data_IF_293590329724
#
_entry.id   IF_293590329724
#
_cell.length_a   1.000
_cell.length_b   1.000
_cell.length_c   1.000
_cell.angle_alpha   90.00
_cell.angle_beta   90.00
_cell.angle_gamma   90.00
#
_symmetry.space_group_name_H-M   'P 1'
#
loop_
_entity.id
_entity.type
_entity.pdbx_description
1 polymer ?
#
# COMPACT_ATOMS: atom_id res chain seq x y z
N UNK A 1 44.48 -57.43 60.64
CA UNK A 1 45.04 -56.32 60.41
C UNK A 1 44.05 -55.12 59.88
N UNK A 2 44.27 -53.81 60.24
CA UNK A 2 43.62 -53.10 60.07
C UNK A 2 43.38 -52.87 58.44
N UNK A 3 42.07 -52.01 58.40
CA UNK A 3 41.56 -50.65 57.88
C UNK A 3 40.47 -50.18 57.93
N UNK A 4 39.72 -49.29 58.80
CA UNK A 4 38.88 -48.07 58.67
C UNK A 4 38.49 -47.39 57.46
N UNK A 5 37.54 -46.86 57.52
CA UNK A 5 36.68 -46.10 56.74
C UNK A 5 36.06 -45.75 55.44
N UNK A 6 34.94 -45.38 54.92
CA UNK A 6 34.32 -43.55 55.13
C UNK A 6 32.85 -44.26 54.23
N UNK A 7 32.23 -43.36 55.43
CA UNK A 7 30.75 -42.84 55.18
C UNK A 7 30.70 -42.09 54.25
N UNK A 8 30.62 -41.81 52.43
CA UNK A 8 30.38 -40.29 52.14
C UNK A 8 28.89 -40.40 52.04
N UNK A 9 28.02 -39.53 52.63
CA UNK A 9 26.90 -38.66 52.35
C UNK A 9 27.18 -37.99 51.05
N UNK A 10 26.19 -38.70 49.93
CA UNK A 10 25.93 -37.98 48.24
C UNK A 10 24.65 -37.14 48.74
N UNK A 11 25.12 -35.92 49.25
CA UNK A 11 23.49 -34.73 48.97
C UNK A 11 23.60 -35.08 47.70
N UNK A 12 22.04 -35.42 47.07
CA UNK A 12 21.09 -35.47 46.03
C UNK A 12 21.07 -34.05 45.78
N UNK A 13 21.76 -33.48 44.82
CA UNK A 13 21.49 -32.30 44.01
C UNK A 13 20.38 -32.07 43.12
N UNK A 14 19.08 -31.64 43.72
CA UNK A 14 17.78 -31.73 42.81
C UNK A 14 18.29 -30.56 41.72
N UNK A 15 18.91 -31.21 40.31
CA UNK A 15 18.93 -30.02 39.48
C UNK A 15 17.34 -30.34 38.97
N UNK A 16 16.76 -28.92 39.42
CA UNK A 16 15.30 -28.66 38.56
C UNK A 16 16.01 -28.32 37.32
N UNK A 17 15.62 -29.07 36.60
CA UNK A 17 15.51 -28.88 34.75
C UNK A 17 14.34 -27.74 34.83
N UNK A 18 14.67 -26.40 34.87
CA UNK A 18 14.11 -25.57 34.05
C UNK A 18 14.10 -25.94 32.87
N UNK A 19 12.88 -26.36 32.23
CA UNK A 19 12.71 -26.50 31.35
C UNK A 19 11.94 -25.18 30.47
N UNK A 20 13.00 -24.86 29.65
CA UNK A 20 12.79 -23.74 28.76
C UNK A 20 11.45 -23.54 28.55
N UNK A 21 10.78 -22.94 29.04
CA UNK A 21 9.51 -22.88 27.98
C UNK A 21 9.60 -22.36 27.10
N UNK A 22 9.24 -23.25 25.79
CA UNK A 22 9.64 -23.11 24.29
C UNK A 22 8.74 -21.86 23.79
N UNK A 23 9.22 -20.35 23.54
CA UNK A 23 8.20 -19.64 23.81
C UNK A 23 7.36 -19.93 21.67
N UNK A 24 6.09 -19.62 22.02
CA UNK A 24 5.16 -19.43 21.01
C UNK A 24 5.61 -18.53 19.84
N UNK A 25 5.84 -19.51 18.73
CA UNK A 25 6.10 -19.10 17.61
C UNK A 25 4.95 -19.23 15.96
N UNK A 26 4.81 -17.69 15.85
CA UNK A 26 3.94 -17.56 14.71
C UNK A 26 4.59 -16.28 13.66
N UNK A 27 4.69 -16.87 12.17
CA UNK A 27 5.01 -16.35 11.81
C UNK A 27 6.70 -16.02 11.53
N UNK A 28 7.27 -16.98 12.29
CA UNK A 28 8.65 -17.02 12.60
C UNK A 28 9.13 -16.00 13.52
N UNK A 29 7.97 -15.07 13.93
CA UNK A 29 8.49 -14.41 15.63
C UNK A 29 8.42 -15.02 16.47
N UNK A 30 9.11 -15.20 17.36
CA UNK A 30 8.82 -15.93 18.67
C UNK A 30 8.52 -15.10 20.15
N UNK A 31 7.69 -15.57 20.93
CA UNK A 31 6.98 -14.78 22.05
C UNK A 31 7.49 -15.78 23.19
N UNK A 32 7.58 -14.69 24.27
CA UNK A 32 8.21 -15.54 25.62
C UNK A 32 7.17 -15.31 26.63
N UNK A 33 5.75 -14.82 26.52
CA UNK A 33 4.99 -15.23 27.22
C UNK A 33 3.60 -14.78 26.47
N UNK A 34 2.20 -15.90 26.50
CA UNK A 34 1.63 -15.52 25.84
C UNK A 34 -0.09 -15.61 26.93
N UNK A 35 -0.61 -14.80 26.63
CA UNK A 35 -1.90 -14.71 27.77
C UNK A 35 -3.08 -14.37 26.93
N UNK A 36 -3.87 -15.18 27.68
CA UNK A 36 -5.44 -14.84 27.02
C UNK A 36 -6.21 -13.57 27.70
N UNK A 37 -6.76 -12.86 27.04
CA UNK A 37 -7.09 -11.40 26.51
C UNK A 37 -8.32 -11.27 27.86
N UNK A 38 -9.06 -12.72 27.84
CA UNK A 38 -10.42 -13.29 28.98
C UNK A 38 -9.93 -13.93 30.08
N UNK A 39 -8.94 -14.96 30.09
CA UNK A 39 -9.06 -15.97 31.56
C UNK A 39 -7.91 -14.80 32.03
N UNK A 40 -6.43 -14.61 31.62
CA UNK A 40 -5.51 -14.16 32.16
C UNK A 40 -5.46 -12.89 32.60
N UNK A 41 -6.03 -11.93 31.53
CA UNK A 41 -6.30 -10.08 31.68
C UNK A 41 -7.38 -9.54 32.36
N UNK A 42 -8.76 -10.15 32.36
CA UNK A 42 -10.01 -10.22 32.88
C UNK A 42 -10.81 -9.27 31.70
N UNK A 43 -9.98 -9.26 30.53
CA UNK A 43 -10.99 -8.26 29.95
C UNK A 43 -12.66 -8.84 29.22
N UNK A 44 -13.82 -7.96 29.23
CA UNK A 44 -14.59 -8.10 29.14
C UNK A 44 -14.90 -8.34 27.51
N UNK A 45 -15.77 -9.26 27.05
CA UNK A 45 -15.70 -9.60 25.53
C UNK A 45 -17.31 -9.91 25.11
N UNK A 46 -17.82 -8.38 25.84
CA UNK A 46 -18.91 -7.91 25.52
C UNK A 46 -19.24 -6.60 25.56
N UNK A 47 -17.95 -5.74 25.34
CA UNK A 47 -17.82 -4.52 25.04
C UNK A 47 -18.35 -3.87 26.42
N UNK A 48 -18.66 -3.88 27.37
CA UNK A 48 -19.15 -3.24 28.77
C UNK A 48 -18.07 -2.65 29.35
N UNK A 49 -16.93 -3.08 28.92
CA UNK A 49 -15.43 -2.55 29.58
C UNK A 49 -14.48 -2.05 28.63
N UNK A 50 -13.63 -1.38 29.75
CA UNK A 50 -12.52 -0.45 28.74
C UNK A 50 -11.45 -1.90 28.79
N UNK A 51 -11.01 -2.10 27.54
CA UNK A 51 -9.89 -3.19 27.12
C UNK A 51 -8.31 -2.38 27.70
N UNK A 52 -7.95 -1.16 26.96
CA UNK A 52 -6.92 -0.58 26.71
C UNK A 52 -5.92 -0.82 27.85
N UNK A 53 -6.10 -0.62 28.81
CA UNK A 53 -5.19 -0.52 30.04
C UNK A 53 -4.62 -1.77 30.50
N UNK A 54 -5.64 -2.86 30.60
CA UNK A 54 -5.31 -4.19 30.39
C UNK A 54 -4.01 -4.73 29.59
N UNK A 55 -4.78 -4.41 28.42
CA UNK A 55 -3.63 -5.27 27.34
C UNK A 55 -2.64 -3.88 27.49
N UNK A 56 -2.29 -2.76 27.78
CA UNK A 56 -1.23 -2.21 28.25
C UNK A 56 -0.26 -2.69 29.39
N UNK A 57 -0.41 -2.80 30.20
CA UNK A 57 -0.17 -3.45 31.27
C UNK A 57 0.22 -4.88 31.09
N UNK A 58 0.01 -5.58 29.98
CA UNK A 58 0.37 -6.79 29.68
C UNK A 58 1.76 -6.97 28.78
N UNK A 59 2.00 -5.49 27.72
CA UNK A 59 2.83 -5.77 27.15
C UNK A 59 4.25 -5.44 27.82
N UNK A 60 5.10 -6.44 28.25
CA UNK A 60 5.85 -6.78 28.91
C UNK A 60 7.38 -7.07 28.46
N UNK A 61 7.53 -6.23 26.87
CA UNK A 61 8.63 -7.12 26.25
C UNK A 61 8.45 -8.00 24.88
N UNK A 62 7.70 -9.15 25.08
CA UNK A 62 7.86 -10.28 24.67
C UNK A 62 6.28 -11.31 24.68
N UNK A 63 5.23 -10.65 24.98
CA UNK A 63 4.17 -10.81 25.35
C UNK A 63 3.29 -11.19 23.71
N UNK A 64 2.21 -11.92 23.60
CA UNK A 64 1.21 -12.09 22.49
C UNK A 64 -0.33 -12.00 23.84
N UNK A 65 -1.24 -11.29 23.25
CA UNK A 65 -2.59 -11.51 23.54
C UNK A 65 -3.09 -11.78 22.50
N UNK A 66 -3.68 -13.49 23.12
CA UNK A 66 -4.92 -13.60 22.08
C UNK A 66 -6.38 -13.32 23.24
N UNK A 67 -6.95 -12.84 21.91
CA UNK A 67 -8.23 -12.62 22.19
C UNK A 67 -9.32 -13.94 21.70
N UNK A 68 -10.18 -14.69 22.50
CA UNK A 68 -11.40 -15.05 22.29
C UNK A 68 -12.51 -14.36 21.48
N UNK A 69 -13.25 -15.17 20.84
CA UNK A 69 -14.44 -14.45 20.15
C UNK A 69 -15.23 -13.68 21.11
N UNK A 70 -15.28 -12.36 20.44
CA UNK A 70 -15.99 -11.31 21.44
C UNK A 70 -16.26 -10.09 20.74
N UNK A 71 -16.70 -9.24 21.58
CA UNK A 71 -16.77 -7.68 21.16
C UNK A 71 -15.99 -6.88 22.63
N UNK A 72 -14.81 -6.08 22.00
CA UNK A 72 -13.75 -5.34 23.09
C UNK A 72 -13.43 -4.38 23.04
N UNK A 73 -13.86 -3.79 24.09
CA UNK A 73 -14.14 -2.01 23.67
C UNK A 73 -12.52 -1.43 24.17
N UNK A 74 -12.31 -0.60 23.55
CA UNK A 74 -11.53 -0.01 23.46
C UNK A 74 -11.39 1.77 23.82
N UNK A 75 -11.27 2.27 25.16
CA UNK A 75 -11.39 3.94 25.14
C UNK A 75 -10.05 4.34 24.75
N UNK A 76 -8.82 4.04 25.42
CA UNK A 76 -7.54 4.83 25.17
C UNK A 76 -6.33 3.69 24.04
N UNK A 77 -5.97 5.34 23.68
CA UNK A 77 -4.57 4.85 22.78
C UNK A 77 -3.74 3.91 23.53
N UNK A 78 -2.91 3.14 23.20
CA UNK A 78 -1.64 2.61 24.08
C UNK A 78 -0.51 2.63 23.27
N UNK A 79 0.30 3.25 24.15
CA UNK A 79 1.65 3.83 23.49
C UNK A 79 2.24 3.00 24.10
N UNK A 80 3.44 1.92 22.81
CA UNK A 80 4.45 0.93 23.51
C UNK A 80 6.09 1.44 22.53
N UNK A 81 6.93 1.28 23.65
CA UNK A 81 8.24 0.90 22.97
C UNK A 81 8.71 -0.15 23.72
N UNK A 82 8.95 -1.65 22.88
CA UNK A 82 9.54 -2.86 23.41
C UNK A 82 9.79 -3.56 22.49
N UNK A 83 10.51 -4.53 23.05
CA UNK A 83 10.95 -5.60 21.81
C UNK A 83 10.11 -6.40 20.79
N UNK A 84 8.95 -7.14 21.53
CA UNK A 84 7.95 -7.63 20.61
C UNK A 84 6.04 -6.69 20.93
N UNK A 85 5.44 -7.42 20.42
CA UNK A 85 3.75 -6.65 20.43
C UNK A 85 3.27 -7.81 19.59
N UNK A 86 2.27 -8.34 20.14
CA UNK A 86 1.82 -9.45 19.67
C UNK A 86 -0.13 -9.43 20.29
N UNK A 87 -0.97 -9.26 19.25
CA UNK A 87 -2.31 -9.48 19.20
C UNK A 87 -2.81 -10.03 18.28
N UNK A 88 -3.88 -11.43 18.81
CA UNK A 88 -4.33 -12.44 17.61
C UNK A 88 -5.32 -12.49 18.33
N UNK A 89 -6.35 -12.74 17.59
CA UNK A 89 -7.89 -13.12 17.83
C UNK A 89 -7.78 -14.80 17.42
N UNK A 90 -7.77 -15.40 18.47
CA UNK A 90 -7.98 -17.04 18.57
C UNK A 90 -8.98 -17.68 17.87
N UNK A 91 -10.41 -17.01 17.59
CA UNK A 91 -11.25 -17.50 17.26
C UNK A 91 -11.92 -16.49 16.16
N UNK A 92 -13.10 -17.10 15.23
CA UNK A 92 -13.74 -16.19 14.62
C UNK A 92 -14.68 -15.16 15.14
N UNK A 93 -14.85 -14.19 15.17
CA UNK A 93 -15.48 -13.31 15.47
C UNK A 93 -14.61 -11.84 16.75
N UNK A 94 -13.71 -11.84 16.76
CA UNK A 94 -12.86 -10.85 17.64
C UNK A 94 -13.03 -9.60 17.10
N UNK A 95 -14.08 -8.71 17.33
CA UNK A 95 -14.32 -7.21 17.03
C UNK A 95 -13.62 -6.24 18.06
N UNK A 96 -12.80 -5.15 17.58
CA UNK A 96 -12.16 -4.29 18.74
C UNK A 96 -13.52 -3.03 18.34
N UNK A 97 -14.34 -2.32 19.18
CA UNK A 97 -14.99 -1.27 19.43
C UNK A 97 -14.41 -0.18 19.67
N UNK A 98 -15.11 1.15 19.44
CA UNK A 98 -14.27 2.64 20.62
C UNK A 98 -15.38 3.57 20.42
N UNK A 99 -15.31 4.46 21.23
CA UNK A 99 -16.30 5.60 21.19
C UNK A 99 -16.60 6.43 20.27
N UNK A 100 -17.68 7.14 19.91
CA UNK A 100 -18.19 7.97 19.15
C UNK A 100 -16.99 8.89 18.80
N UNK A 101 -16.81 9.56 17.97
CA UNK A 101 -15.39 10.50 17.74
C UNK A 101 -14.15 10.05 17.80
N UNK A 102 -14.17 8.60 18.43
CA UNK A 102 -12.82 8.67 18.51
C UNK A 102 -11.71 8.38 17.21
N UNK A 103 -10.54 9.48 17.31
CA UNK A 103 -9.93 9.50 16.31
C UNK A 103 -8.32 9.71 16.31
N UNK A 104 -7.73 8.75 16.86
CA UNK A 104 -6.19 8.29 17.41
C UNK A 104 -5.92 6.73 17.00
N UNK A 105 -4.91 6.67 16.91
CA UNK A 105 -4.14 4.88 16.98
C UNK A 105 -4.63 4.73 18.04
N UNK A 106 -5.21 3.52 18.14
CA UNK A 106 -5.08 2.26 19.69
C UNK A 106 -4.11 1.64 19.59
N UNK A 107 -3.10 1.48 18.76
CA UNK A 107 -1.93 0.93 18.80
C UNK A 107 -1.22 2.12 18.76
N UNK A 108 0.37 2.54 19.13
CA UNK A 108 1.12 3.31 18.54
C UNK A 108 2.27 2.64 18.74
N UNK A 109 2.76 1.76 18.53
CA UNK A 109 4.03 0.49 18.85
C UNK A 109 5.52 1.01 17.79
N UNK A 110 6.40 1.05 19.35
CA UNK A 110 7.81 0.96 17.92
C UNK A 110 8.31 -0.04 18.93
N UNK A 111 8.69 -1.66 18.04
CA UNK A 111 9.27 -2.74 18.48
C UNK A 111 10.11 -3.42 17.75
N UNK A 112 11.11 -4.24 17.81
CA UNK A 112 12.08 -5.17 17.71
C UNK A 112 10.70 -6.16 16.35
N UNK A 113 10.06 -6.32 16.38
CA UNK A 113 8.83 -7.46 15.83
C UNK A 113 7.53 -6.97 16.60
N UNK A 114 6.31 -7.36 15.57
CA UNK A 114 5.13 -7.66 15.83
C UNK A 114 4.37 -8.34 15.03
N UNK A 115 3.20 -8.80 15.60
CA UNK A 115 2.03 -9.74 15.10
C UNK A 115 0.98 -9.03 15.24
N UNK A 116 0.40 -8.81 14.33
CA UNK A 116 -1.95 -8.88 14.15
C UNK A 116 -2.22 -9.62 13.58
N UNK A 117 -3.28 -9.96 14.14
CA UNK A 117 -3.83 -11.22 13.25
C UNK A 117 -5.22 -11.67 13.63
N UNK A 118 -6.16 -11.59 13.32
CA UNK A 118 -7.36 -12.57 12.98
C UNK A 118 -8.35 -11.38 13.96
N UNK A 119 -8.60 -10.17 13.24
CA UNK A 119 -9.71 -9.50 14.15
C UNK A 119 -10.11 -8.44 13.47
N UNK A 120 -11.28 -7.33 13.57
CA UNK A 120 -11.84 -6.39 13.03
C UNK A 120 -12.06 -5.40 14.07
N UNK A 121 -11.97 -4.04 12.96
CA UNK A 121 -11.92 -3.12 13.35
C UNK A 121 -13.19 -2.45 13.37
N UNK A 122 -14.20 -2.20 14.56
CA UNK A 122 -15.42 -1.17 13.81
C UNK A 122 -15.05 0.37 14.11
N UNK A 123 -15.12 0.86 13.09
CA UNK A 123 -15.04 2.41 12.77
C UNK A 123 -16.64 3.08 12.47
N UNK A 124 -17.82 2.22 12.44
CA UNK A 124 -19.40 2.11 12.44
C UNK A 124 -19.76 3.38 12.70
N UNK A 125 -19.30 3.70 14.06
CA UNK A 125 -19.78 5.06 15.23
C UNK A 125 -19.52 6.06 14.91
N UNK A 126 -19.86 7.09 14.55
CA UNK A 126 -20.46 8.23 14.37
C UNK A 126 -18.83 9.32 14.23
N UNK A 127 -18.38 9.63 13.37
CA UNK A 127 -17.45 9.94 13.73
C UNK A 127 -15.73 9.96 13.90
N UNK A 128 -15.76 8.33 13.73
CA UNK A 128 -14.67 7.55 14.25
C UNK A 128 -13.98 7.19 13.37
N UNK A 129 -12.45 7.41 13.49
CA UNK A 129 -11.75 6.74 12.60
C UNK A 129 -10.36 5.92 13.69
N UNK A 130 -9.82 5.12 13.52
CA UNK A 130 -8.69 4.77 14.15
C UNK A 130 -7.77 3.53 13.10
N UNK A 131 -6.37 2.84 13.69
CA UNK A 131 -5.86 2.11 13.20
C UNK A 131 -4.86 1.79 14.10
N UNK A 132 -3.66 1.91 13.59
CA UNK A 132 -2.46 1.01 14.21
C UNK A 132 -1.26 1.64 13.80
N UNK A 133 -0.63 2.99 14.30
CA UNK A 133 0.59 2.78 13.91
C UNK A 133 2.16 2.10 14.35
N UNK A 134 2.80 1.93 13.72
CA UNK A 134 4.00 0.77 13.78
C UNK A 134 5.80 1.33 13.16
N UNK A 135 5.99 1.23 14.14
CA UNK A 135 8.00 1.01 13.62
C UNK A 135 8.45 0.03 14.26
N UNK A 136 9.02 -0.93 13.47
CA UNK A 136 9.79 -2.38 13.84
C UNK A 136 10.87 -2.27 13.00
N UNK A 137 11.57 -2.52 13.93
CA UNK A 137 13.52 -2.52 13.62
C UNK A 137 13.21 -3.80 12.77
N UNK A 138 13.02 -5.16 13.14
CA UNK A 138 12.87 -6.21 12.19
C UNK A 138 11.83 -6.88 11.01
N UNK A 139 10.50 -5.98 11.43
CA UNK A 139 9.38 -6.02 10.43
C UNK A 139 8.33 -6.72 11.34
N UNK A 140 7.50 -6.72 10.67
CA UNK A 140 5.53 -7.59 11.29
C UNK A 140 5.13 -8.04 10.70
N UNK A 141 4.19 -8.67 11.27
CA UNK A 141 3.68 -9.86 10.43
C UNK A 141 2.09 -9.18 10.70
N UNK A 142 1.36 -9.03 9.74
CA UNK A 142 -0.36 -8.43 9.92
C UNK A 142 -1.17 -8.98 8.75
N UNK A 143 -1.62 -9.92 9.54
CA UNK A 143 -2.94 -10.42 8.49
C UNK A 143 -4.15 -10.68 9.23
N UNK A 144 -5.55 -10.99 7.95
CA UNK A 144 -6.94 -11.40 8.40
C UNK A 144 -7.42 -10.19 9.40
N UNK A 145 -7.42 -9.11 8.61
CA UNK A 145 -8.41 -7.85 9.37
C UNK A 145 -9.36 -7.21 8.68
N UNK A 146 -10.37 -6.54 9.12
CA UNK A 146 -11.21 -5.58 8.54
C UNK A 146 -11.38 -4.28 9.09
N UNK A 147 -11.82 -3.25 8.62
CA UNK A 147 -12.25 -2.23 9.16
C UNK A 147 -13.30 -1.64 8.73
N UNK A 148 -14.47 -2.29 9.59
CA UNK A 148 -15.64 -2.24 9.10
C UNK A 148 -16.14 -1.20 9.62
N UNK A 149 -16.92 -0.26 8.37
CA UNK A 149 -17.68 0.76 8.38
C UNK A 149 -16.82 1.89 7.54
N UNK A 150 -17.79 3.40 8.04
CA UNK A 150 -17.11 4.13 7.33
C UNK A 150 -16.17 5.62 8.26
N UNK A 151 -14.50 4.83 8.07
CA UNK A 151 -13.46 5.96 8.59
C UNK A 151 -13.85 7.78 8.52
N UNK A 152 -14.43 8.47 9.50
CA UNK A 152 -14.38 10.03 9.54
C UNK A 152 -14.16 10.68 10.49
N UNK A 153 -13.73 11.50 10.15
CA UNK A 153 -13.81 12.58 11.86
C UNK A 153 -13.94 13.96 11.28
N UNK A 154 -14.59 14.60 12.72
CA UNK A 154 -14.38 15.92 12.38
C UNK A 154 -13.35 16.70 12.77
N UNK A 155 -12.19 16.37 12.27
CA UNK A 155 -11.14 16.85 12.25
C UNK A 155 -10.24 16.93 10.94
N UNK A 156 -9.66 17.94 10.90
CA UNK A 156 -8.54 18.28 9.66
C UNK A 156 -7.47 17.14 9.77
N UNK A 157 -7.07 16.56 10.81
CA UNK A 157 -6.63 15.47 10.79
C UNK A 157 -6.95 13.60 10.77
N UNK A 158 -7.49 13.06 10.15
CA UNK A 158 -8.06 11.79 10.36
C UNK A 158 -7.38 10.68 10.30
N UNK A 159 -6.81 10.15 11.39
CA UNK A 159 -6.63 8.67 11.69
C UNK A 159 -6.26 7.85 10.52
N UNK A 160 -5.11 7.22 10.14
CA UNK A 160 -4.57 6.11 9.36
C UNK A 160 -4.93 4.86 9.57
N UNK A 161 -5.46 3.98 9.14
CA UNK A 161 -5.65 2.56 9.58
C UNK A 161 -4.47 1.99 9.70
N UNK A 162 -3.29 1.91 8.92
CA UNK A 162 -2.30 1.53 8.97
C UNK A 162 -1.13 2.63 8.67
N UNK A 163 -0.26 2.97 9.80
CA UNK A 163 1.10 3.67 9.09
C UNK A 163 2.26 2.83 10.02
N UNK A 164 2.76 2.46 8.53
CA UNK A 164 3.91 1.34 8.97
C UNK A 164 5.23 1.87 8.38
N UNK A 165 6.21 1.14 9.38
CA UNK A 165 7.94 1.44 8.99
C UNK A 165 8.68 0.18 9.58
N UNK A 166 9.19 -0.05 8.64
CA UNK A 166 10.97 -1.06 9.15
C UNK A 166 11.94 -0.74 8.71
N UNK A 167 12.59 -0.51 10.02
CA UNK A 167 14.07 0.24 9.75
C UNK A 167 15.38 -0.17 9.06
N UNK A 168 15.38 -2.01 9.57
CA UNK A 168 16.73 -2.53 9.15
C UNK A 168 16.01 -2.55 7.80
N UNK A 169 17.42 -2.52 6.57
CA UNK A 169 17.03 -2.78 5.54
C UNK A 169 16.68 -3.92 4.84
N UNK A 170 17.60 -5.24 5.64
CA UNK A 170 17.79 -6.37 5.77
C UNK A 170 16.22 -7.06 6.05
N UNK A 171 15.45 -6.53 6.55
CA UNK A 171 14.09 -6.87 6.87
C UNK A 171 12.61 -6.69 6.05
N UNK A 172 11.67 -7.08 6.41
CA UNK A 172 10.62 -7.88 5.71
C UNK A 172 9.11 -7.48 7.12
N UNK A 173 8.76 -6.47 6.40
CA UNK A 173 7.12 -6.41 6.99
C UNK A 173 5.86 -6.99 6.27
N UNK A 174 5.25 -7.90 6.61
CA UNK A 174 3.84 -7.88 5.66
C UNK A 174 3.14 -7.70 5.95
N UNK A 175 2.06 -6.97 5.34
CA UNK A 175 0.52 -7.11 5.58
C UNK A 175 -0.03 -7.68 4.51
N UNK A 176 -0.72 -8.61 4.99
CA UNK A 176 -1.69 -9.56 3.78
C UNK A 176 -3.53 -9.52 4.28
N UNK A 177 -4.31 -9.96 3.32
CA UNK A 177 -5.76 -9.87 3.27
C UNK A 177 -6.41 -8.47 4.35
N UNK A 178 -5.66 -7.63 4.25
CA UNK A 178 -6.50 -6.60 5.04
C UNK A 178 -7.84 -6.07 4.09
N UNK A 179 -8.46 -6.07 4.64
CA UNK A 179 -9.84 -5.42 3.88
C UNK A 179 -10.20 -3.80 4.70
N UNK A 180 -10.52 -2.71 3.84
CA UNK A 180 -11.76 -1.43 4.34
C UNK A 180 -12.06 -0.90 3.20
N UNK A 181 -13.85 -1.14 2.63
CA UNK A 181 -13.94 -0.87 1.56
C UNK A 181 -14.56 0.32 1.60
N UNK A 182 -15.00 0.76 2.82
CA UNK A 182 -15.61 2.04 3.74
C UNK A 182 -14.23 3.51 3.94
N UNK A 183 -12.92 3.41 3.28
CA UNK A 183 -11.99 4.05 3.57
C UNK A 183 -12.33 4.85 4.51
N UNK A 184 -13.24 6.19 3.77
CA UNK A 184 -13.60 7.14 4.17
C UNK A 184 -14.49 7.87 3.40
N UNK A 185 -14.31 9.13 3.23
CA UNK A 185 -15.67 10.03 2.14
C UNK A 185 -14.84 10.24 1.23
N UNK A 186 -15.36 10.31 -0.23
CA UNK A 186 -14.44 11.16 -1.39
C UNK A 186 -14.10 12.20 -1.22
N UNK A 187 -12.95 12.63 -1.63
CA UNK A 187 -13.03 13.95 -1.60
C UNK A 187 -12.29 14.74 -0.31
N UNK A 188 -12.19 13.38 0.73
CA UNK A 188 -11.82 13.95 1.91
C UNK A 188 -10.54 13.97 2.13
N UNK A 189 -9.93 14.53 1.06
CA UNK A 189 -8.40 14.75 1.12
C UNK A 189 -7.82 15.72 2.02
N UNK A 190 -8.46 16.49 2.81
CA UNK A 190 -7.99 17.38 3.84
C UNK A 190 -6.44 18.20 3.77
N UNK A 191 -6.00 18.77 2.65
CA UNK A 191 -4.79 18.93 2.66
C UNK A 191 -3.46 18.27 2.92
N UNK A 192 -3.92 16.60 2.70
CA UNK A 192 -2.58 15.32 2.72
C UNK A 192 -2.96 14.60 3.75
N UNK A 193 -3.70 15.44 4.84
CA UNK A 193 -4.28 14.85 6.43
C UNK A 193 -5.50 14.20 6.33
N UNK A 194 -5.79 13.73 5.53
CA UNK A 194 -7.43 12.98 5.13
C UNK A 194 -6.89 11.23 4.97
N UNK A 195 -8.18 10.51 5.61
CA UNK A 195 -7.55 9.27 6.00
C UNK A 195 -6.71 8.47 4.95
N UNK A 196 -5.99 7.70 4.86
CA UNK A 196 -5.27 6.84 4.21
C UNK A 196 -5.60 5.03 4.67
N UNK A 197 -5.25 4.43 3.90
CA UNK A 197 -5.28 2.71 4.13
C UNK A 197 -4.24 2.25 5.07
N UNK A 198 -3.31 2.15 3.82
CA UNK A 198 -1.82 1.95 4.18
C UNK A 198 -0.69 2.98 3.98
N UNK A 199 0.16 3.71 5.08
CA UNK A 199 0.74 4.59 5.17
C UNK A 199 2.52 3.87 5.15
N UNK A 200 3.12 4.24 4.78
CA UNK A 200 4.43 3.93 4.55
C UNK A 200 5.17 4.82 5.06
N UNK A 201 6.00 5.52 6.35
CA UNK A 201 6.32 6.51 6.98
C UNK A 201 7.91 6.42 7.01
N UNK A 202 8.75 6.51 6.15
CA UNK A 202 10.47 6.27 6.52
C UNK A 202 10.59 4.82 6.72
N UNK A 203 11.97 4.29 7.07
CA UNK A 203 12.36 3.30 6.68
C UNK A 203 13.45 2.92 5.46
N UNK A 204 14.03 1.67 6.27
CA UNK A 204 14.80 1.10 4.89
C UNK A 204 14.61 0.10 4.38
N UNK A 205 13.55 -0.78 5.28
CA UNK A 205 13.20 -2.16 4.88
C UNK A 205 12.69 -2.71 3.77
N UNK A 206 11.70 -3.83 3.73
CA UNK A 206 10.62 -3.95 2.83
C UNK A 206 9.48 -4.49 3.21
N UNK A 207 8.29 -3.11 3.01
CA UNK A 207 6.66 -3.58 3.26
C UNK A 207 6.05 -4.47 2.07
N UNK A 208 5.62 -5.69 2.40
CA UNK A 208 5.30 -6.60 1.28
C UNK A 208 3.53 -5.79 1.60
N UNK A 209 2.73 -5.94 0.86
CA UNK A 209 1.32 -5.38 1.27
C UNK A 209 0.40 -6.72 -0.05
N UNK A 210 0.14 -7.16 0.71
CA UNK A 210 -0.48 -8.90 -0.43
C UNK A 210 -1.72 -9.16 0.16
N UNK A 211 -2.32 -9.31 -1.07
CA UNK A 211 -4.42 -9.35 -1.62
C UNK A 211 -4.70 -8.02 -0.32
N UNK A 212 -4.71 -7.22 -0.35
CA UNK A 212 -5.27 -6.31 0.54
C UNK A 212 -6.83 -5.43 -0.55
N UNK A 213 -7.93 -5.54 -0.11
CA UNK A 213 -8.83 -4.83 -0.30
C UNK A 213 -9.31 -3.16 -0.01
N UNK A 214 -8.56 -2.29 -0.48
CA UNK A 214 -8.66 -0.87 -0.08
C UNK A 214 -10.16 0.07 -0.88
N UNK A 215 -10.87 0.43 -0.82
CA UNK A 215 -11.76 1.38 -1.39
C UNK A 215 -12.51 2.41 -0.86
N UNK A 216 -12.19 3.48 -1.60
CA UNK A 216 -13.46 5.02 -0.74
C UNK A 216 -12.49 5.82 0.03
N UNK A 217 -11.41 5.98 0.36
CA UNK A 217 -10.18 6.38 0.88
C UNK A 217 -10.62 8.13 0.54
N UNK A 218 -10.77 8.79 1.32
CA UNK A 218 -10.73 10.42 0.79
C UNK A 218 -9.00 10.78 0.83
N UNK A 219 -7.69 9.94 0.93
CA UNK A 219 -6.81 10.60 0.61
C UNK A 219 -6.62 9.28 -0.25
N UNK A 220 -5.21 8.54 -0.05
CA UNK A 220 -4.36 7.14 -0.63
C UNK A 220 -5.39 5.94 -0.10
N UNK A 221 -5.19 4.91 -1.74
CA UNK A 221 -5.56 3.53 -0.29
C UNK A 221 -4.01 3.27 -0.23
N UNK A 222 -2.89 3.23 -0.83
CA UNK A 222 -1.82 3.13 -0.32
C UNK A 222 -0.55 4.36 -0.57
N UNK A 223 -0.24 4.81 0.70
CA UNK A 223 0.63 6.33 0.65
C UNK A 223 1.93 5.76 1.20
N UNK A 224 2.81 4.89 -0.29
CA UNK A 224 4.37 4.88 0.35
C UNK A 224 5.24 5.78 -0.85
N UNK A 225 5.02 6.89 -0.40
CA UNK A 225 5.74 8.29 -1.58
C UNK A 225 7.33 8.38 -0.50
N UNK A 226 8.03 8.90 -1.58
CA UNK A 226 9.15 8.94 -1.00
C UNK A 226 9.87 8.48 -0.25
N UNK A 227 9.72 7.01 0.09
CA UNK A 227 10.40 6.27 1.05
C UNK A 227 11.78 5.44 0.45
N UNK A 228 12.42 5.60 1.39
CA UNK A 228 13.88 4.64 1.01
C UNK A 228 13.24 3.29 1.37
N UNK A 229 12.06 2.92 1.80
CA UNK A 229 11.40 1.46 1.91
C UNK A 229 11.51 0.92 0.56
N UNK A 230 11.48 -0.57 0.20
CA UNK A 230 11.28 -1.36 -0.62
C UNK A 230 9.40 -1.48 -0.47
N UNK A 231 8.19 -0.81 -1.76
CA UNK A 231 7.55 -0.68 -1.37
C UNK A 231 6.81 -2.31 -2.52
N UNK A 232 6.20 -3.33 -1.91
CA UNK A 232 5.51 -4.61 -2.61
C UNK A 232 4.60 -4.97 -2.51
N UNK A 233 3.47 -4.62 -3.64
CA UNK A 233 2.25 -5.00 -3.59
C UNK A 233 1.90 -6.05 -4.70
N UNK A 234 1.12 -7.09 -4.07
CA UNK A 234 1.05 -8.35 -4.76
C UNK A 234 -0.56 -8.70 -4.57
N UNK A 235 -0.52 -8.56 -5.66
CA UNK A 235 -2.20 -9.20 -6.09
C UNK A 235 -3.15 -7.82 -5.14
N UNK A 236 -4.44 -7.87 -4.60
CA UNK A 236 -5.24 -7.24 -4.02
C UNK A 236 -6.36 -6.23 -4.78
N UNK A 237 -7.45 -5.40 -4.24
CA UNK A 237 -8.24 -5.00 -5.09
C UNK A 237 -8.38 -3.24 -4.52
N UNK A 238 -8.35 -2.27 -5.59
CA UNK A 238 -7.77 -0.82 -5.01
C UNK A 238 -8.78 -0.15 -5.73
N UNK A 239 -9.86 0.96 -4.92
CA UNK A 239 -10.98 0.95 -5.84
C UNK A 239 -11.65 2.25 -5.57
N UNK A 240 -11.45 3.49 -5.82
CA UNK A 240 -12.33 5.26 -5.73
C UNK A 240 -11.15 5.98 -4.58
N UNK A 241 -10.22 5.51 -4.51
CA UNK A 241 -9.41 6.16 -3.62
C UNK A 241 -8.66 7.64 -4.25
N UNK A 242 -9.16 8.64 -3.08
CA UNK A 242 -8.58 9.63 -3.38
C UNK A 242 -6.53 9.84 -3.44
N UNK A 243 -6.60 11.13 -4.56
CA UNK A 243 -5.49 11.17 -4.72
C UNK A 243 -4.66 10.15 -5.56
N UNK A 244 -4.29 8.58 -5.40
CA UNK A 244 -4.44 7.94 -5.70
C UNK A 244 -4.79 6.46 -4.78
N UNK A 245 -4.85 5.59 -5.88
CA UNK A 245 -5.14 3.87 -5.28
C UNK A 245 -3.79 3.30 -4.73
N UNK A 246 -2.57 3.40 -5.44
CA UNK A 246 -1.17 3.33 -4.97
C UNK A 246 -0.09 4.22 -5.41
N UNK A 247 0.65 5.21 -4.26
CA UNK A 247 1.17 6.07 -4.64
C UNK A 247 2.92 4.86 -3.97
N UNK A 248 3.37 4.52 -4.77
CA UNK A 248 4.94 4.07 -4.30
C UNK A 248 6.33 4.12 -5.12
N UNK A 249 7.32 3.82 -4.88
CA UNK A 249 8.23 4.34 -5.52
C UNK A 249 9.76 3.88 -5.80
N UNK A 250 10.99 3.62 -6.48
CA UNK A 250 12.35 3.46 -5.80
C UNK A 250 12.27 1.94 -6.55
N UNK A 251 13.80 1.42 -6.71
CA UNK A 251 14.26 0.27 -6.78
C UNK A 251 14.06 -0.93 -5.68
N UNK A 252 13.47 -2.17 -6.18
CA UNK A 252 12.51 -2.99 -5.16
C UNK A 252 10.91 -2.86 -4.90
N UNK A 253 10.75 -1.68 -5.55
CA UNK A 253 9.15 -1.76 -5.31
C UNK A 253 8.39 -1.82 -6.46
N UNK A 254 7.47 -2.63 -6.26
CA UNK A 254 6.44 -2.73 -7.43
C UNK A 254 5.15 -2.98 -7.16
N UNK A 255 4.23 -2.92 -8.12
CA UNK A 255 2.57 -3.32 -8.44
C UNK A 255 2.85 -4.70 -9.03
N UNK A 256 2.37 -5.83 -8.92
CA UNK A 256 2.40 -7.02 -9.36
C UNK A 256 0.94 -7.96 -9.13
N UNK A 257 -0.22 -8.05 -10.21
CA UNK A 257 -1.24 -8.39 -10.26
C UNK A 257 -2.65 -7.68 -9.36
N UNK A 258 -2.60 -6.38 -9.17
CA UNK A 258 -3.50 -5.49 -8.54
C UNK A 258 -4.68 -5.32 -9.57
N UNK A 259 -5.72 -5.39 -9.35
CA UNK A 259 -7.14 -5.00 -10.14
C UNK A 259 -7.17 -3.07 -9.27
N UNK A 260 -7.14 -2.11 -9.77
CA UNK A 260 -7.44 -1.26 -9.42
C UNK A 260 -8.41 0.08 -10.79
N UNK A 261 -9.51 0.51 -9.67
CA UNK A 261 -10.54 1.23 -10.63
C UNK A 261 -11.22 2.22 -9.57
N UNK A 262 -11.08 3.29 -10.41
CA UNK A 262 -12.18 4.56 -10.64
C UNK A 262 -12.77 4.98 -11.50
N UNK A 263 -14.15 4.17 -10.47
CA UNK A 263 -15.24 4.21 -11.30
C UNK A 263 -16.62 5.17 -10.06
N UNK A 264 -17.16 6.16 -10.58
CA UNK A 264 -17.99 7.00 -9.07
C UNK A 264 -19.46 5.82 -9.42
N UNK A 265 -19.38 5.19 -10.19
CA UNK A 265 -20.82 4.16 -10.42
C UNK A 265 -20.47 2.77 -8.71
N UNK A 266 -19.43 2.77 -8.94
CA UNK A 266 -19.47 1.79 -8.17
C UNK A 266 -18.75 2.83 -6.27
N UNK A 267 -19.15 3.63 -6.31
CA UNK A 267 -19.11 4.69 -5.12
C UNK A 267 -20.43 4.71 -4.36
N UNK A 268 -20.17 4.41 -2.81
CA UNK A 268 -21.14 3.90 -2.25
C UNK A 268 -20.96 5.31 -1.03
N UNK A 269 -20.19 5.78 -0.86
CA UNK A 269 -20.14 6.94 0.55
C UNK A 269 -20.92 8.07 -0.23
N UNK A 270 -20.24 9.27 1.00
CA UNK A 270 -21.04 10.74 0.58
C UNK A 270 -20.04 11.29 -0.28
N UNK A 271 -20.40 12.68 -1.18
CA UNK A 271 -19.41 13.18 -2.03
C UNK A 271 -19.49 14.83 -1.42
N UNK A 272 -19.22 14.93 -0.59
CA UNK A 272 -19.29 16.81 0.24
C UNK A 272 -17.90 17.46 0.13
N UNK A 273 -17.09 17.28 -0.54
CA UNK A 273 -15.61 18.36 -0.60
C UNK A 273 -15.43 18.11 -2.11
N UNK A 274 -16.08 18.31 -2.82
CA UNK A 274 -15.59 17.44 -4.39
C UNK A 274 -15.01 19.04 -5.03
N UNK A 275 -15.10 19.91 -4.28
CA UNK A 275 -14.50 21.57 -4.68
C UNK A 275 -13.19 21.43 -4.16
N UNK A 276 -12.60 20.69 -3.14
CA UNK A 276 -11.30 20.32 -2.26
C UNK A 276 -10.05 19.86 -3.74
N UNK A 277 -8.75 19.54 -2.97
CA UNK A 277 -8.22 18.98 -3.58
C UNK A 277 -7.74 17.39 -4.44
N UNK A 278 -9.24 17.49 -5.15
CA UNK A 278 -9.66 16.13 -5.13
C UNK A 278 -8.84 15.81 -6.98
N UNK A 279 -8.46 14.29 -7.22
CA UNK A 279 -7.84 13.99 -8.33
C UNK A 279 -7.59 12.22 -8.01
N UNK A 280 -8.21 11.74 -9.21
CA UNK A 280 -8.15 10.17 -9.17
C UNK A 280 -7.26 9.96 -9.43
N UNK A 281 -6.06 9.31 -9.49
CA UNK A 281 -5.36 8.43 -10.22
C UNK A 281 -5.34 6.88 -10.02
N UNK A 282 -4.80 6.00 -10.91
CA UNK A 282 -4.76 4.98 -10.37
C UNK A 282 -3.25 4.81 -9.91
N UNK A 283 -2.41 4.46 -10.53
CA UNK A 283 -0.75 4.75 -9.95
C UNK A 283 -0.01 5.68 -10.17
N UNK A 284 0.54 6.19 -8.47
CA UNK A 284 1.27 7.37 -8.63
C UNK A 284 2.90 6.87 -8.62
N UNK A 285 4.12 6.90 -9.21
CA UNK A 285 5.33 6.95 -8.64
C UNK A 285 6.04 8.06 -8.44
N UNK A 286 6.63 8.33 -7.09
CA UNK A 286 7.22 9.75 -7.14
C UNK A 286 8.40 9.17 -6.33
N UNK A 287 9.13 9.72 -6.11
CA UNK A 287 10.49 9.26 -5.64
C UNK A 287 11.25 10.36 -4.34
N UNK A 288 11.78 10.12 -3.72
CA UNK A 288 12.77 10.86 -2.76
C UNK A 288 14.12 11.27 -3.31
N UNK A 289 14.11 12.72 -3.37
CA UNK A 289 15.35 13.37 -4.24
C UNK A 289 16.18 13.59 -2.91
N UNK A 290 16.22 14.10 -2.11
CA UNK A 290 17.03 14.87 -1.05
C UNK A 290 16.67 14.41 0.28
N UNK A 291 15.74 14.72 0.36
CA UNK A 291 14.72 15.36 1.83
C UNK A 291 15.15 15.02 3.03
N UNK A 292 16.13 13.70 3.48
CA UNK A 292 17.44 13.17 3.94
C UNK A 292 18.80 12.62 3.68
N UNK A 293 18.95 12.88 3.23
CA UNK A 293 20.18 12.92 2.64
C UNK A 293 20.78 11.52 2.01
N UNK A 294 19.53 11.30 1.39
CA UNK A 294 19.53 9.38 1.01
C UNK A 294 18.56 10.02 0.02
N UNK A 295 18.93 9.37 -1.45
CA UNK A 295 17.70 9.06 -2.32
C UNK A 295 17.45 7.70 -3.02
N UNK A 296 16.17 7.61 -3.51
CA UNK A 296 15.64 6.45 -3.68
C UNK A 296 16.49 5.92 -5.34
N UNK A 297 16.77 4.59 -4.94
CA UNK A 297 17.07 4.37 -6.32
C UNK A 297 16.44 4.47 -7.43
N UNK A 298 16.57 4.60 -9.01
CA UNK A 298 15.46 4.33 -10.02
C UNK A 298 15.54 2.72 -10.00
N UNK A 299 13.91 2.33 -10.45
CA UNK A 299 13.23 1.27 -10.90
C UNK A 299 11.90 0.34 -10.39
N UNK A 300 11.40 1.37 -9.69
CA UNK A 300 9.81 1.04 -9.83
C UNK A 300 8.96 0.08 -10.72
N UNK A 301 8.29 -0.64 -10.85
CA UNK A 301 7.49 -1.89 -11.76
C UNK A 301 6.20 -1.71 -11.03
N UNK A 302 5.19 -1.80 -12.75
CA UNK A 302 3.92 -1.91 -12.83
C UNK A 302 3.97 -3.43 -13.93
N UNK A 303 3.21 -4.23 -13.31
CA UNK A 303 3.15 -6.00 -13.53
C UNK A 303 1.83 -6.62 -13.12
N UNK A 304 1.45 -7.20 -14.43
CA UNK A 304 0.44 -8.02 -14.54
C UNK A 304 -0.98 -7.53 -14.18
N UNK A 305 -0.99 -5.88 -14.08
CA UNK A 305 -2.09 -5.43 -13.22
C UNK A 305 -3.16 -5.05 -14.55
N UNK A 306 -4.51 -4.91 -13.88
CA UNK A 306 -5.41 -4.28 -14.31
C UNK A 306 -6.35 -2.81 -14.05
N UNK A 307 -6.49 -2.26 -14.88
CA UNK A 307 -6.43 -0.63 -14.40
C UNK A 307 -7.34 -0.21 -15.14
N UNK A 308 -8.83 -0.29 -14.81
CA UNK A 308 -9.87 0.66 -15.52
C UNK A 308 -10.29 1.67 -14.86
N UNK A 309 -9.79 3.38 -15.22
CA UNK A 309 -10.84 4.25 -14.99
C UNK A 309 -11.57 4.89 -15.51
N UNK A 310 -13.12 4.82 -15.61
CA UNK A 310 -13.97 5.33 -16.12
C UNK A 310 -13.87 6.89 -15.91
N UNK A 311 -15.10 7.40 -16.70
CA UNK A 311 -15.17 8.91 -16.48
C UNK A 311 -15.40 9.36 -15.42
N UNK A 312 -15.07 10.66 -14.88
CA UNK A 312 -15.16 10.90 -13.48
C UNK A 312 -14.82 12.36 -13.33
N UNK A 313 -15.37 13.22 -12.46
CA UNK A 313 -14.72 14.53 -12.31
C UNK A 313 -13.95 15.29 -12.01
N UNK A 314 -12.55 14.51 -11.66
CA UNK A 314 -11.10 15.21 -11.30
C UNK A 314 -10.44 13.58 -12.33
N UNK A 315 -10.36 14.03 -13.72
CA UNK A 315 -9.77 12.80 -14.30
C UNK A 315 -8.10 13.12 -13.78
N UNK A 316 -7.90 12.26 -13.61
CA UNK A 316 -6.23 11.66 -13.21
C UNK A 316 -5.82 10.24 -14.43
N UNK A 317 -4.60 10.53 -14.59
CA UNK A 317 -4.32 9.08 -15.18
C UNK A 317 -3.95 7.95 -15.00
N UNK A 318 -4.52 6.74 -15.50
CA UNK A 318 -4.18 5.30 -14.74
C UNK A 318 -2.96 5.34 -14.33
N UNK A 319 -1.93 5.33 -15.03
CA UNK A 319 -0.35 5.76 -14.08
C UNK A 319 0.50 7.06 -14.51
N UNK A 320 0.47 7.52 -13.53
CA UNK A 320 1.34 8.90 -13.14
C UNK A 320 2.63 8.61 -12.68
N UNK A 321 3.96 9.19 -13.09
CA UNK A 321 5.10 9.51 -12.87
C UNK A 321 5.47 10.65 -13.43
N UNK A 322 5.32 11.56 -11.93
CA UNK A 322 5.82 12.57 -11.23
C UNK A 322 6.94 12.92 -11.80
N UNK A 323 7.07 14.23 -11.75
CA UNK A 323 8.42 14.93 -11.85
C UNK A 323 9.45 14.67 -11.01
N UNK A 324 9.97 14.08 -10.18
CA UNK A 324 10.76 13.37 -8.82
C UNK A 324 10.84 11.90 -9.25
N UNK A 325 9.95 10.93 -9.59
CA UNK A 325 9.99 9.72 -10.25
C UNK A 325 10.90 9.61 -11.29
N UNK A 326 11.07 9.18 -10.58
CA UNK A 326 12.47 8.42 -12.13
C UNK A 326 12.46 7.47 -13.26
N UNK A 327 12.77 6.32 -13.24
CA UNK A 327 12.48 5.13 -13.75
C UNK A 327 11.01 4.57 -13.65
N UNK A 328 10.61 4.05 -14.79
CA UNK A 328 9.25 3.09 -14.48
C UNK A 328 9.16 1.97 -15.77
N UNK A 329 9.13 0.29 -15.62
CA UNK A 329 8.40 -0.53 -15.85
C UNK A 329 7.27 -0.98 -15.94
N UNK A 330 6.72 -1.10 -17.13
CA UNK A 330 5.03 -1.53 -17.30
C UNK A 330 4.74 -2.56 -18.04
N UNK A 331 4.93 -3.74 -17.28
CA UNK A 331 5.00 -4.87 -18.42
C UNK A 331 3.29 -5.84 -18.34
N UNK A 332 2.98 -6.18 -19.18
CA UNK A 332 1.52 -7.60 -18.97
C UNK A 332 -0.04 -6.25 -18.08
N UNK A 333 0.13 -5.24 -18.95
CA UNK A 333 -0.46 -4.09 -17.84
C UNK A 333 -1.68 -4.19 -18.66
N UNK A 334 -3.37 -4.12 -18.42
CA UNK A 334 -4.45 -3.44 -19.32
C UNK A 334 -5.02 -2.74 -18.57
N UNK A 335 -4.98 -1.42 -19.05
CA UNK A 335 -5.43 -0.45 -19.39
C UNK A 335 -7.19 -0.02 -20.10
N UNK A 336 -8.09 0.60 -19.15
CA UNK A 336 -9.16 0.89 -19.75
C UNK A 336 -9.33 1.99 -19.47
N UNK A 337 -9.43 3.17 -20.26
CA UNK A 337 -9.18 4.45 -19.89
C UNK A 337 -10.23 5.49 -20.82
N UNK A 338 -11.16 5.99 -20.10
CA UNK A 338 -12.28 6.77 -20.19
C UNK A 338 -12.29 8.32 -20.44
N UNK A 339 -11.49 8.88 -19.36
CA UNK A 339 -11.30 10.01 -19.36
C UNK A 339 -11.12 11.38 -20.53
N UNK A 340 -11.53 12.64 -20.29
CA UNK A 340 -11.20 13.33 -21.59
C UNK A 340 -10.16 13.95 -20.81
N UNK A 341 -9.03 14.72 -22.01
CA UNK A 341 -7.93 15.93 -21.44
C UNK A 341 -7.07 15.18 -21.11
N UNK A 342 -6.66 14.15 -19.78
CA UNK A 342 -5.59 13.65 -19.81
C UNK A 342 -5.31 12.28 -20.13
N UNK A 343 -3.95 12.17 -20.15
CA UNK A 343 -3.21 10.88 -20.48
C UNK A 343 -3.66 9.72 -19.81
N UNK A 344 -3.72 8.55 -20.18
CA UNK A 344 -3.81 7.20 -19.61
C UNK A 344 -2.59 7.01 -18.59
N UNK A 345 -1.82 6.70 -19.74
CA UNK A 345 -0.49 6.83 -18.75
C UNK A 345 0.53 8.24 -19.39
N UNK A 346 0.93 8.96 -18.51
CA UNK A 346 1.63 9.91 -17.86
C UNK A 346 3.01 9.87 -17.65
N UNK A 347 4.29 10.38 -17.95
CA UNK A 347 5.41 10.76 -17.28
C UNK A 347 5.59 12.02 -17.32
N UNK A 348 5.44 12.87 -16.19
CA UNK A 348 5.41 14.19 -16.41
C UNK A 348 7.12 14.89 -16.96
N UNK A 349 7.62 16.10 -17.19
CA UNK A 349 8.84 16.56 -17.37
C UNK A 349 9.44 16.58 -15.79
N UNK A 350 10.65 17.08 -15.84
CA UNK A 350 10.97 18.21 -14.76
C UNK A 350 10.18 19.29 -14.74
N UNK A 351 10.28 19.62 -13.34
CA UNK A 351 10.07 21.16 -12.94
C UNK A 351 10.53 21.31 -11.85
N UNK A 352 11.33 22.42 -11.38
CA UNK A 352 11.98 23.24 -10.13
C UNK A 352 10.70 22.39 -9.15
N UNK A 353 10.34 21.86 -8.29
CA UNK A 353 9.78 21.28 -7.31
C UNK A 353 10.65 21.24 -6.35
N UNK A 354 10.58 22.34 -5.03
CA UNK A 354 10.83 22.06 -3.37
C UNK A 354 12.48 21.54 -3.49
N UNK A 355 13.64 22.96 -4.02
CA UNK A 355 15.07 22.40 -3.96
C UNK A 355 16.25 21.55 -3.98
N UNK A 356 15.07 21.00 -5.81
CA UNK A 356 15.62 19.67 -6.10
C UNK A 356 17.01 20.54 -7.29
N UNK A 357 17.93 20.03 -6.53
CA UNK A 357 19.52 20.32 -8.06
C UNK A 357 18.84 18.81 -9.16
N UNK A 358 18.73 19.23 -10.41
CA UNK A 358 18.49 19.11 -11.48
C UNK A 358 19.47 17.48 -12.28
N UNK A 359 20.27 17.00 -10.81
CA UNK A 359 20.91 15.84 -11.78
C UNK A 359 20.23 14.60 -11.18
N UNK A 360 19.22 14.28 -12.17
CA UNK A 360 18.67 13.31 -11.46
C UNK A 360 18.86 11.74 -12.93
N UNK A 361 19.31 10.98 -12.26
CA UNK A 361 19.24 9.31 -13.05
C UNK A 361 18.36 9.49 -13.99
N UNK A 362 18.36 8.11 -15.07
CA UNK A 362 17.75 7.86 -15.74
C UNK A 362 16.45 8.14 -15.96
N UNK A 363 15.60 8.89 -16.46
CA UNK A 363 14.15 9.60 -16.37
C UNK A 363 13.23 8.40 -17.26
N UNK A 364 13.36 7.17 -17.92
CA UNK A 364 12.64 6.60 -18.72
C UNK A 364 11.48 6.22 -18.63
N UNK A 365 10.34 5.93 -19.59
CA UNK A 365 9.19 5.45 -19.11
C UNK A 365 9.29 3.79 -20.14
N UNK A 366 9.47 2.39 -19.51
CA UNK A 366 9.33 1.40 -20.49
C UNK A 366 7.99 0.50 -20.10
N UNK A 367 7.48 0.29 -21.91
CA UNK A 367 6.42 -0.09 -21.67
C UNK A 367 6.35 -1.68 -22.62
N UNK A 368 5.98 -2.45 -21.95
CA UNK A 368 5.80 -3.77 -22.75
C UNK A 368 4.83 -4.74 -22.79
N UNK A 369 4.02 -5.71 -24.12
CA UNK A 369 2.50 -6.03 -23.93
C UNK A 369 1.63 -5.40 -22.84
N UNK A 370 1.39 -3.84 -23.25
CA UNK A 370 0.47 -3.34 -22.65
C UNK A 370 -0.98 -3.15 -23.42
N UNK A 371 -1.52 -3.26 -22.68
CA UNK A 371 -3.18 -3.00 -23.53
C UNK A 371 -3.65 -1.74 -22.83
N UNK A 372 -3.52 -0.99 -23.96
CA UNK A 372 -5.02 0.55 -23.54
C UNK A 372 -6.07 0.48 -24.32
N UNK A 373 -6.91 0.34 -23.98
CA UNK A 373 -8.66 0.67 -24.41
C UNK A 373 -9.61 1.65 -23.86
N UNK A 374 -10.38 2.11 -24.40
CA UNK A 374 -11.50 2.95 -24.20
C UNK A 374 -12.26 4.42 -24.97
N UNK A 375 -12.66 4.95 -24.31
CA UNK A 375 -13.36 5.96 -25.11
C UNK A 375 -13.48 7.45 -24.86
N UNK A 376 -12.19 7.71 -24.24
CA UNK A 376 -11.63 9.03 -24.06
C UNK A 376 -12.08 9.86 -25.46
N UNK A 377 -12.31 11.35 -25.38
CA UNK A 377 -12.66 11.35 -26.84
C UNK A 377 -11.47 12.90 -27.06
N UNK A 378 -10.40 12.88 -26.18
CA UNK A 378 -8.93 13.81 -26.54
C UNK A 378 -8.44 13.44 -25.84
N UNK A 379 -7.01 14.33 -26.24
CA UNK A 379 -5.65 14.04 -25.31
C UNK A 379 -4.75 13.25 -25.59
N UNK A 380 -3.79 12.95 -25.09
CA UNK A 380 -2.79 12.04 -25.36
C UNK A 380 -2.84 10.34 -25.07
N UNK A 381 -3.04 9.56 -25.22
CA UNK A 381 -2.96 7.71 -24.66
C UNK A 381 -1.91 7.83 -23.79
N UNK A 382 -0.99 8.32 -24.57
CA UNK A 382 0.69 7.95 -23.21
C UNK A 382 1.00 9.15 -23.78
N UNK A 383 1.38 10.09 -22.84
CA UNK A 383 2.57 11.55 -23.00
C UNK A 383 3.63 11.37 -22.42
N UNK A 384 5.23 11.30 -22.71
CA UNK A 384 6.04 11.41 -21.95
C UNK A 384 6.80 12.83 -22.41
N UNK A 385 7.32 13.30 -20.90
CA UNK A 385 7.67 14.67 -21.33
C UNK A 385 9.48 14.59 -20.47
N UNK A 386 10.65 14.75 -20.99
CA UNK A 386 12.16 15.07 -20.72
C UNK A 386 12.26 13.67 -20.05
N UNK A 387 12.23 12.79 -21.19
CA UNK A 387 12.27 11.37 -20.80
C UNK A 387 12.75 10.46 -22.04
N UNK A 388 14.24 10.84 -22.45
CA UNK A 388 15.42 9.77 -22.78
C UNK A 388 14.87 8.54 -22.81
N UNK A 389 15.60 8.39 -24.17
CA UNK A 389 16.03 6.34 -24.07
C UNK A 389 14.63 5.89 -23.92
N UNK A 390 13.05 6.08 -23.65
CA UNK A 390 12.09 5.77 -23.39
C UNK A 390 11.48 4.36 -24.08
N UNK A 391 10.80 3.55 -24.29
CA UNK A 391 10.23 2.38 -24.87
C UNK A 391 9.26 1.71 -24.97
N UNK A 392 8.66 1.78 -25.76
CA UNK A 392 7.32 1.43 -26.22
C UNK A 392 7.00 0.34 -26.90
N UNK A 393 6.71 -0.99 -26.89
CA UNK A 393 6.99 -2.24 -27.10
C UNK A 393 5.61 -2.99 -27.29
N UNK A 394 5.60 -3.44 -28.25
CA UNK A 394 4.68 -5.15 -28.55
C UNK A 394 3.11 -4.79 -27.45
N UNK A 395 2.82 -3.65 -27.66
CA UNK A 395 1.51 -2.91 -27.58
C UNK A 395 0.40 -2.88 -28.12
N UNK A 396 -0.71 -2.37 -27.47
CA UNK A 396 -1.91 -2.58 -28.27
C UNK A 396 -2.96 -1.42 -27.76
N UNK A 397 -3.04 -0.38 -28.65
CA UNK A 397 -3.77 0.99 -28.23
C UNK A 397 -4.72 0.95 -29.25
N UNK A 398 -6.13 0.95 -28.79
CA UNK A 398 -7.57 1.09 -29.54
C UNK A 398 -8.16 1.79 -28.45
N UNK A 399 -9.03 3.73 -28.86
CA UNK A 399 -9.43 4.57 -27.80
C UNK A 399 -10.43 5.03 -29.44
N UNK A 400 -11.47 5.06 -29.07
CA UNK A 400 -12.58 5.62 -29.91
C UNK A 400 -12.81 7.20 -30.29
N UNK A 401 -11.95 7.63 -29.20
CA UNK A 401 -12.26 9.41 -29.60
C UNK A 401 -11.70 9.91 -30.59
N UNK A 402 -12.41 11.03 -31.33
CA UNK A 402 -12.25 11.83 -33.01
C UNK A 402 -10.83 12.26 -32.37
N UNK A 403 -10.41 13.06 -31.19
CA UNK A 403 -9.99 13.67 -31.18
C UNK A 403 -8.46 13.53 -30.41
N UNK A 404 -8.83 11.78 -29.70
CA UNK A 404 -7.59 10.80 -29.11
C UNK A 404 -6.64 10.81 -30.04
N UNK A 405 -5.59 11.40 -29.04
CA UNK A 405 -3.72 10.96 -30.03
C UNK A 405 -3.09 10.20 -29.40
N UNK A 406 -2.14 9.67 -29.89
CA UNK A 406 -1.93 7.95 -29.52
C UNK A 406 -0.62 7.96 -28.32
N UNK A 407 0.55 8.13 -29.28
CA UNK A 407 2.11 8.10 -28.26
C UNK A 407 2.51 9.52 -28.38
N UNK A 408 2.80 10.26 -27.50
CA UNK A 408 3.42 11.46 -27.39
C UNK A 408 5.11 11.72 -27.13
N UNK A 409 6.05 11.70 -27.53
CA UNK A 409 7.06 12.15 -26.68
C UNK A 409 7.97 13.61 -27.06
N UNK A 410 7.66 13.97 -26.31
CA UNK A 410 8.08 15.96 -25.71
C UNK A 410 9.15 15.97 -25.33
N UNK A 411 10.28 17.17 -25.74
CA UNK A 411 11.33 16.74 -25.59
C UNK A 411 12.23 15.73 -24.86
N UNK A 412 12.20 14.24 -25.77
CA UNK A 412 12.70 13.27 -25.21
C UNK A 412 13.38 12.89 -26.28
N UNK A 413 14.38 12.42 -26.29
CA UNK A 413 15.76 11.99 -27.51
C UNK A 413 15.88 10.16 -27.13
N UNK A 414 16.20 9.90 -28.13
CA UNK A 414 16.69 8.47 -28.56
C UNK A 414 15.54 7.63 -28.20
N UNK A 415 14.12 7.67 -28.22
CA UNK A 415 13.07 6.84 -28.18
C UNK A 415 12.63 5.52 -28.82
N UNK A 416 11.81 4.62 -28.15
CA UNK A 416 11.57 3.75 -29.46
C UNK A 416 10.22 3.28 -29.52
N UNK A 417 9.61 2.89 -30.27
CA UNK A 417 8.29 2.56 -30.64
C UNK A 417 8.42 1.56 -31.68
N UNK A 418 8.29 0.18 -31.10
CA UNK A 418 8.44 -0.84 -31.87
C UNK A 418 6.96 -2.28 -31.89
N UNK A 419 6.57 -2.86 -32.72
CA UNK A 419 5.66 -4.09 -32.76
C UNK A 419 4.00 -3.04 -32.09
N UNK A 420 3.52 -2.13 -32.80
CA UNK A 420 2.54 -1.56 -31.50
C UNK A 420 1.31 -1.38 -32.87
N UNK A 421 0.11 -1.71 -32.11
CA UNK A 421 -1.05 -1.35 -32.77
C UNK A 421 -1.34 -0.23 -31.99
N UNK A 422 -1.79 0.76 -32.51
CA UNK A 422 -2.56 2.51 -32.18
C UNK A 422 -3.44 2.82 -33.27
N UNK A 423 -4.78 2.23 -33.05
CA UNK A 423 -6.11 2.89 -33.37
C UNK A 423 -6.35 3.60 -32.50
N UNK A 424 -6.42 5.05 -32.90
CA UNK A 424 -6.87 6.35 -32.32
C UNK A 424 -7.44 7.22 -33.13
N UNK A 425 -8.62 8.11 -32.70
CA UNK A 425 -8.81 8.89 -34.15
C UNK A 425 -7.97 10.35 -34.14
N UNK A 426 -7.00 10.28 -34.06
CA UNK A 426 -5.89 11.82 -34.08
C UNK A 426 -4.74 10.84 -34.43
N UNK A 427 -3.50 12.09 -34.39
CA UNK A 427 -2.28 11.60 -34.60
C UNK A 427 -2.08 10.25 -33.76
N UNK A 428 -1.57 8.97 -33.76
CA UNK A 428 -1.12 7.75 -33.80
C UNK A 428 0.64 8.11 -33.01
N UNK A 429 0.83 9.13 -33.33
CA UNK A 429 2.56 8.84 -33.29
C UNK A 429 2.92 10.43 -32.95
N UNK A 430 3.90 11.05 -32.22
CA UNK A 430 4.59 11.90 -32.43
C UNK A 430 6.04 11.34 -31.57
N UNK A 431 6.99 11.87 -32.10
CA UNK A 431 8.15 11.75 -31.70
C UNK A 431 8.86 12.84 -31.94
N UNK A 432 10.45 12.62 -31.56
CA UNK A 432 11.23 14.37 -32.16
C UNK A 432 12.56 13.33 -33.14
N UNK A 433 13.35 13.97 -33.90
CA UNK A 433 14.31 13.93 -34.89
C UNK A 433 15.01 12.87 -34.44
N UNK A 434 15.32 12.24 -32.76
CA UNK A 434 16.01 11.50 -32.54
C UNK A 434 15.56 9.88 -32.33
N UNK A 435 13.89 10.34 -32.57
CA UNK A 435 13.20 9.44 -32.30
C UNK A 435 12.91 8.27 -33.33
N UNK A 436 12.61 6.62 -33.05
CA UNK A 436 12.53 5.75 -34.04
C UNK A 436 11.69 4.92 -33.78
N UNK A 437 10.61 4.56 -35.08
CA UNK A 437 9.69 3.50 -35.28
C UNK A 437 9.61 2.61 -35.87
N UNK A 438 9.29 1.45 -35.61
CA UNK A 438 9.39 0.06 -36.39
C UNK A 438 7.95 -0.46 -36.63
N UNK A 439 7.69 -1.58 -37.16
CA UNK A 439 6.18 -1.93 -37.32
C UNK A 439 5.20 -1.39 -36.80
N UNK A 440 4.92 -0.39 -37.07
CA UNK A 440 3.41 0.47 -36.25
C UNK A 440 2.48 0.29 -37.42
N UNK A 441 1.57 -0.58 -36.69
CA UNK A 441 0.01 -0.73 -37.60
C UNK A 441 -1.17 0.24 -36.85
N UNK A 442 -2.06 0.77 -37.27
CA UNK A 442 -3.12 1.42 -37.00
C UNK A 442 -4.64 0.61 -36.97
N UNK A 443 -4.46 -0.69 -37.47
CA UNK A 443 -5.75 -2.09 -37.04
C UNK A 443 -5.31 -2.86 -36.72
N UNK A 444 -5.78 -4.00 -36.34
CA UNK A 444 -5.58 -5.64 -36.36
C UNK A 444 -5.95 -5.83 -34.72
N UNK A 445 -5.82 -7.34 -34.65
CA UNK A 445 -6.27 -7.61 -33.26
C UNK A 445 -5.49 -7.56 -32.18
N UNK A 446 -6.35 -7.35 -30.79
CA UNK A 446 -5.16 -7.32 -29.92
C UNK A 446 -4.26 -8.27 -30.12
N UNK A 447 -2.73 -7.93 -29.68
CA UNK A 447 -2.01 -9.19 -29.28
C UNK A 447 -2.55 -10.38 -28.29
N UNK A 448 -2.16 -11.31 -28.85
CA UNK A 448 -2.59 -12.28 -28.12
C UNK A 448 -2.14 -12.64 -26.64
N UNK A 449 -3.87 -12.71 -26.33
CA UNK A 449 -3.80 -12.68 -24.75
C UNK A 449 -2.83 -12.86 -23.71
N UNK A 450 -2.07 -11.58 -23.34
CA UNK A 450 -1.65 -11.53 -21.80
C UNK A 450 -1.93 -12.08 -20.70
N UNK A 451 -3.02 -12.65 -20.06
CA UNK A 451 -3.75 -13.37 -19.12
C UNK A 451 -3.95 -14.48 -19.52
N UNK A 452 -2.48 -15.05 -18.56
CA UNK A 452 -2.90 -16.25 -17.59
C UNK A 452 -3.33 -15.92 -16.21
N UNK A 453 -4.89 -16.48 -16.76
CA UNK A 453 -5.95 -16.38 -15.34
C UNK A 453 -4.87 -17.53 -14.97
N UNK A 454 -4.01 -17.48 -13.78
CA UNK A 454 -3.90 -17.84 -12.29
C UNK A 454 -5.30 -18.33 -11.76
N UNK A 455 -6.10 -19.47 -11.69
CA UNK A 455 -6.76 -19.29 -10.57
C UNK A 455 -5.68 -19.20 -9.30
N UNK A 456 -5.59 -18.30 -8.44
CA UNK A 456 -5.72 -18.56 -6.85
C UNK A 456 -6.97 -18.00 -6.40
#
# INVERSE_FOLDING_TARGET
MKLTRAVLGGSAVSVTRLGAIQGTRHHGIQFGRVVDAVTDLGCDPNGNQDVSRKIESAFDGKTLVEFPAGTYHWQNSVSLRTDRIGIRGKDENVLFTFPAGYNEFFIDGTCDRALYENFDVDVRPVNTATGIRLASERGFHIENIEHIGRGTANSNDVTRCWQLRVNDPDKTGIIKNFVAKKGSAWAHYKNGDGRVGISVYGGEGTIKIIDCHLEEFGNNGIYASRSLSSVQVEGGIYRNNNVCSIRFSGKGSYVDGATIEVDPSKYSGPRTMEETDFKMVGIIVEQSNNDIGKSDASGAKVCNTDIIIRDNPTPGSAISVWTDGRTLDVLNTRIVYDNDGTPAVFREGTAAQRNDSTNMDSRWLRMERVQITGTAANGPTVLTEQADTSQIKNCYIEQTGNARQGLIFSDSRDTFVGNCVINVGANALSLESSGHSRNIRHSGPPLMKCFGTSPR
#
